data_IF_821172184661
#
_entry.id   IF_821172184661
#
_cell.length_a   1.000
_cell.length_b   1.000
_cell.length_c   1.000
_cell.angle_alpha   90.00
_cell.angle_beta   90.00
_cell.angle_gamma   90.00
#
_symmetry.space_group_name_H-M   'P 1'
#
loop_
_entity.id
_entity.type
_entity.pdbx_description
1 polymer ?
#
# COMPACT_ATOMS: atom_id res chain seq x y z
N UNK A 1 -14.45 -15.56 -10.00
CA UNK A 1 -13.32 -15.69 -10.70
C UNK A 1 -11.78 -15.71 -9.52
N UNK A 2 -11.59 -14.54 -9.04
CA UNK A 2 -10.61 -14.72 -8.09
C UNK A 2 -10.40 -16.18 -7.04
N UNK A 3 -11.19 -16.36 -6.37
CA UNK A 3 -11.34 -17.82 -5.23
C UNK A 3 -11.16 -18.88 -6.09
N UNK A 4 -11.01 -19.20 -7.54
CA UNK A 4 -10.61 -20.50 -8.04
C UNK A 4 -8.85 -19.76 -8.33
N UNK A 5 -8.32 -18.92 -8.19
CA UNK A 5 -6.86 -18.79 -8.24
C UNK A 5 -6.20 -18.82 -6.71
N UNK A 6 -7.92 -18.14 -5.90
CA UNK A 6 -6.77 -18.50 -4.42
C UNK A 6 -7.11 -19.81 -3.67
N UNK A 7 -7.62 -20.88 -4.32
CA UNK A 7 -7.74 -21.94 -4.12
C UNK A 7 -6.41 -22.98 -4.95
N UNK A 8 -6.45 -22.74 -5.87
CA UNK A 8 -5.07 -23.33 -6.57
C UNK A 8 -3.98 -22.96 -5.54
N UNK A 9 -3.57 -21.70 -5.23
CA UNK A 9 -2.60 -21.12 -4.70
C UNK A 9 -2.08 -21.55 -3.30
N UNK A 10 -3.51 -22.33 -2.53
CA UNK A 10 -3.62 -22.93 -1.43
C UNK A 10 -3.13 -24.67 -1.67
N UNK A 11 -3.53 -24.94 -2.20
CA UNK A 11 -3.28 -26.22 -3.03
C UNK A 11 -1.21 -26.39 -3.21
N UNK A 12 -0.83 -25.29 -3.79
CA UNK A 12 0.23 -25.54 -4.41
C UNK A 12 1.23 -25.00 -3.05
N UNK A 13 0.74 -24.13 -2.37
CA UNK A 13 1.35 -24.34 -1.12
C UNK A 13 1.54 -25.12 0.24
N UNK A 14 0.49 -26.44 -0.03
CA UNK A 14 -0.05 -27.08 0.76
C UNK A 14 -0.57 -26.62 2.09
N UNK A 15 -1.13 -25.36 2.09
CA UNK A 15 -1.64 -24.49 2.69
C UNK A 15 -3.37 -24.48 3.17
N UNK A 16 -4.11 -25.69 2.40
CA UNK A 16 -5.39 -25.87 2.12
C UNK A 16 -6.33 -25.61 3.39
N UNK A 17 -5.66 -26.09 4.80
CA UNK A 17 -6.27 -26.12 5.65
C UNK A 17 -6.36 -24.71 6.75
N UNK A 18 -5.43 -23.70 6.35
CA UNK A 18 -5.39 -22.57 7.15
C UNK A 18 -6.70 -21.79 6.80
N UNK A 19 -7.41 -21.19 8.41
CA UNK A 19 -8.42 -20.31 8.08
C UNK A 19 -8.86 -19.22 7.43
N UNK A 20 -7.44 -18.58 7.60
CA UNK A 20 -7.45 -17.13 6.33
C UNK A 20 -6.58 -17.71 4.87
N UNK A 21 -6.96 -16.80 4.06
CA UNK A 21 -6.66 -17.17 3.06
C UNK A 21 -5.18 -16.79 2.65
N UNK A 22 -4.47 -15.71 3.47
CA UNK A 22 -3.55 -15.17 3.60
C UNK A 22 -2.54 -16.14 5.08
N UNK A 23 -1.86 -17.52 4.39
CA UNK A 23 -1.37 -18.35 5.17
C UNK A 23 -0.66 -17.25 6.64
N UNK A 24 -1.15 -17.46 7.92
CA UNK A 24 -0.20 -17.11 9.26
C UNK A 24 0.65 -15.96 8.73
N UNK A 25 0.46 -15.16 7.68
CA UNK A 25 1.09 -13.77 7.78
C UNK A 25 0.77 -13.02 8.79
N UNK A 26 2.18 -12.95 9.93
CA UNK A 26 1.95 -11.82 11.02
C UNK A 26 2.30 -10.18 10.38
N UNK A 27 2.36 -9.18 11.27
CA UNK A 27 2.86 -7.96 10.38
C UNK A 27 4.58 -7.89 10.66
N UNK A 28 5.08 -8.55 11.92
CA UNK A 28 6.43 -8.43 11.52
C UNK A 28 7.25 -9.46 10.22
N UNK A 29 6.62 -10.95 9.90
CA UNK A 29 6.92 -11.44 8.77
C UNK A 29 6.86 -10.31 7.65
N UNK A 30 5.99 -9.94 7.32
CA UNK A 30 5.71 -8.61 6.41
C UNK A 30 6.89 -7.89 6.28
N UNK A 31 6.61 -7.26 7.33
CA UNK A 31 7.87 -5.81 7.97
C UNK A 31 9.52 -6.86 7.94
N UNK A 32 9.34 -7.51 7.92
CA UNK A 32 10.76 -8.16 7.89
C UNK A 32 11.66 -8.61 6.12
N UNK A 33 10.06 -9.16 5.16
CA UNK A 33 10.48 -8.75 3.99
C UNK A 33 10.59 -7.28 3.74
N UNK A 34 9.78 -6.66 3.76
CA UNK A 34 10.12 -4.96 3.53
C UNK A 34 10.69 -4.77 3.66
N UNK A 35 11.48 -4.86 4.61
CA UNK A 35 13.13 -4.50 5.36
C UNK A 35 14.09 -5.32 4.35
N UNK A 36 13.99 -6.10 3.58
CA UNK A 36 15.30 -6.88 2.47
C UNK A 36 14.58 -6.43 1.02
N UNK A 37 13.80 -6.16 0.98
CA UNK A 37 12.86 -5.55 -0.80
C UNK A 37 13.88 -3.67 -0.39
N UNK A 38 13.75 -3.30 0.57
CA UNK A 38 14.75 -1.74 0.68
C UNK A 38 16.04 -1.79 0.54
N UNK A 39 16.90 -2.85 1.19
CA UNK A 39 18.05 -3.07 1.06
C UNK A 39 17.99 -3.40 -0.06
N UNK A 40 18.11 -4.74 -0.92
CA UNK A 40 17.79 -4.45 -2.43
C UNK A 40 17.62 -3.31 -3.36
N UNK A 41 16.42 -2.39 -2.79
CA UNK A 41 17.02 -1.43 -3.59
C UNK A 41 17.26 -0.26 -3.03
N UNK A 42 18.08 -0.04 -2.41
CA UNK A 42 19.48 0.70 -1.91
C UNK A 42 18.67 2.09 -1.06
N UNK A 43 17.72 1.72 -0.43
CA UNK A 43 16.47 2.80 0.35
C UNK A 43 17.00 2.36 1.97
N UNK A 44 16.60 3.18 2.54
CA UNK A 44 16.76 3.04 4.36
C UNK A 44 15.85 1.98 4.57
N UNK A 45 15.85 0.76 5.21
CA UNK A 45 15.00 -0.19 5.70
C UNK A 45 14.40 0.89 6.72
N UNK A 46 15.08 1.10 7.48
CA UNK A 46 14.32 1.99 8.77
C UNK A 46 13.38 2.45 8.48
N UNK A 47 13.05 3.14 7.28
CA UNK A 47 11.82 3.68 6.81
C UNK A 47 10.69 2.71 6.46
N UNK A 48 10.96 1.61 6.26
CA UNK A 48 10.40 0.50 5.56
C UNK A 48 9.38 -0.36 6.12
N UNK A 49 8.19 -0.51 6.49
CA UNK A 49 7.11 -1.66 7.40
C UNK A 49 5.86 -1.92 6.59
N UNK A 50 4.83 -2.31 7.19
CA UNK A 50 3.82 -2.38 6.30
C UNK A 50 2.59 -1.08 6.32
N UNK A 51 2.87 -0.31 7.27
CA UNK A 51 2.43 0.91 7.57
C UNK A 51 3.06 2.04 6.55
N UNK A 52 3.95 2.07 5.90
CA UNK A 52 4.50 2.75 4.92
C UNK A 52 4.54 2.44 3.73
N UNK A 53 3.93 1.07 3.37
CA UNK A 53 3.28 0.80 2.47
C UNK A 53 1.64 1.26 2.19
N UNK A 54 0.87 1.74 3.02
CA UNK A 54 0.25 3.04 2.74
C UNK A 54 0.00 3.93 2.90
N UNK A 55 1.27 4.60 3.55
CA UNK A 55 1.15 5.78 3.20
C UNK A 55 2.19 6.01 1.93
N UNK A 56 3.03 5.23 1.48
CA UNK A 56 3.05 5.72 -0.04
C UNK A 56 2.43 5.17 -0.88
N UNK A 57 1.21 4.04 -0.70
CA UNK A 57 -0.15 4.71 -1.94
C UNK A 57 -0.97 5.28 -1.57
N UNK A 58 -1.04 5.98 -0.64
CA UNK A 58 -1.82 6.96 -0.61
C UNK A 58 -1.13 8.38 -0.93
N UNK A 59 -0.36 8.73 -1.17
CA UNK A 59 1.14 9.22 -1.91
C UNK A 59 1.17 9.27 -3.08
N UNK A 60 1.22 7.98 -3.67
CA UNK A 60 1.51 7.87 -4.86
C UNK A 60 -0.73 7.98 -5.94
N UNK A 61 -0.86 7.53 -5.14
CA UNK A 61 -2.48 8.16 -5.39
C UNK A 61 -2.82 10.22 -5.71
N UNK A 62 -2.73 10.64 -4.80
CA UNK A 62 -2.15 11.67 -4.53
C UNK A 62 -1.55 12.22 -5.57
N UNK A 63 -0.40 12.01 -6.03
CA UNK A 63 0.78 12.80 -6.85
C UNK A 63 0.05 12.26 -8.20
N UNK A 64 -0.94 11.40 -8.47
CA UNK A 64 -1.64 11.05 -9.56
C UNK A 64 -2.81 12.10 -9.79
N UNK A 65 -3.49 12.44 -8.73
CA UNK A 65 -4.61 13.58 -9.07
C UNK A 65 -5.53 12.73 -8.92
N UNK A 66 -5.94 11.31 -8.63
CA UNK A 66 -6.56 10.86 -8.01
C UNK A 66 -7.75 11.48 -7.39
N UNK A 67 -8.94 11.30 -7.21
CA UNK A 67 -9.93 12.04 -6.30
C UNK A 67 -9.92 11.42 -4.72
N UNK A 68 -10.34 12.29 -4.10
CA UNK A 68 -9.92 12.27 -2.49
C UNK A 68 -10.87 11.41 -2.06
N UNK A 69 -12.22 11.02 -2.70
CA UNK A 69 -12.96 9.96 -2.55
C UNK A 69 -12.56 8.28 -2.78
N UNK A 70 -12.23 8.62 -4.06
CA UNK A 70 -11.25 6.93 -4.55
C UNK A 70 -9.91 6.51 -3.69
N UNK A 71 -9.32 7.82 -2.85
CA UNK A 71 -8.21 7.93 -1.91
C UNK A 71 -8.78 6.79 -0.91
N UNK A 72 -9.97 7.73 -0.45
CA UNK A 72 -10.78 7.13 1.26
C UNK A 72 -10.88 5.84 0.83
N UNK A 73 -11.82 5.41 -0.26
CA UNK A 73 -12.36 4.06 -0.64
C UNK A 73 -11.32 3.13 -0.78
N UNK A 74 -10.28 3.21 -1.48
CA UNK A 74 -9.21 2.43 -2.27
C UNK A 74 -8.71 2.00 -0.77
N UNK A 75 -8.06 2.76 0.12
CA UNK A 75 -7.49 2.48 1.25
C UNK A 75 -8.42 2.33 2.71
N UNK A 76 -9.85 2.03 2.36
CA UNK A 76 -10.71 1.71 3.47
C UNK A 76 -10.75 2.66 4.63
N UNK A 77 -10.47 4.11 4.31
CA UNK A 77 -10.39 4.88 5.72
C UNK A 77 -11.86 5.39 5.64
N UNK A 78 -12.31 5.50 7.53
CA UNK A 78 -13.48 5.96 7.71
C UNK A 78 -13.86 7.13 7.68
N UNK A 79 -12.76 8.10 8.02
CA UNK A 79 -12.33 9.37 8.19
C UNK A 79 -11.69 10.08 6.98
N UNK A 80 -11.43 11.45 7.26
CA UNK A 80 -10.59 11.96 6.13
C UNK A 80 -9.16 12.12 7.02
N UNK A 81 -8.90 11.59 7.90
CA UNK A 81 -7.66 11.47 8.43
C UNK A 81 -6.58 10.46 7.79
N UNK A 82 -6.56 9.94 6.01
CA UNK A 82 -5.79 10.00 5.07
C UNK A 82 -4.96 11.11 4.74
N UNK A 83 -5.48 11.99 4.89
CA UNK A 83 -5.10 13.60 4.54
C UNK A 83 -3.40 14.12 4.89
N UNK A 84 -3.45 13.24 6.03
CA UNK A 84 -2.23 13.22 7.11
C UNK A 84 -0.76 12.41 6.47
N UNK A 85 -1.42 11.31 5.58
CA UNK A 85 -0.26 10.41 5.57
C UNK A 85 0.70 10.58 3.56
N UNK A 86 -0.29 11.15 2.54
CA UNK A 86 0.48 11.40 1.76
C UNK A 86 1.85 12.96 1.80
N UNK A 87 2.53 12.45 1.39
CA UNK A 87 3.53 13.22 0.61
C UNK A 87 3.86 13.55 -0.71
N UNK A 88 3.49 15.36 -0.45
CA UNK A 88 3.23 15.95 -2.13
C UNK A 88 5.05 15.79 -2.56
N UNK A 89 4.55 15.07 -3.86
CA UNK A 89 5.54 15.02 -5.00
C UNK A 89 5.78 16.77 -5.82
N UNK A 90 7.20 16.83 -6.49
CA UNK A 90 7.32 18.18 -7.16
C UNK A 90 6.45 18.19 -8.04
N UNK A 91 6.29 17.32 -8.68
CA UNK A 91 5.88 16.71 -10.05
C UNK A 91 4.14 16.93 -9.63
N UNK A 92 3.81 16.74 -8.51
CA UNK A 92 2.49 17.33 -8.47
C UNK A 92 1.95 18.21 -8.09
N UNK A 93 2.86 19.13 -8.17
CA UNK A 93 2.64 20.62 -7.73
C UNK A 93 2.72 21.65 -9.04
N UNK A 94 3.36 20.69 -9.77
CA UNK A 94 3.45 21.52 -11.43
C UNK A 94 2.36 21.65 -12.20
N UNK A 95 1.88 22.93 -12.35
CA UNK A 95 0.47 23.52 -13.18
C UNK A 95 -0.45 24.01 -12.28
N UNK A 96 -0.31 23.88 -10.91
CA UNK A 96 -1.27 24.04 -9.74
C UNK A 96 -1.26 25.34 -9.58
N UNK A 97 -0.33 26.28 -9.74
CA UNK A 97 -0.56 27.46 -9.61
C UNK A 97 -1.65 29.11 -10.69
N UNK A 98 -1.32 27.43 -11.99
CA UNK A 98 -2.42 28.15 -12.91
C UNK A 98 -4.01 28.13 -12.77
N UNK A 99 -4.31 26.95 -11.56
CA UNK A 99 -5.64 26.65 -11.29
C UNK A 99 -5.99 27.18 -10.08
N UNK A 100 -5.13 27.85 -9.67
CA UNK A 100 -5.67 29.03 -8.21
C UNK A 100 -6.11 30.21 -8.56
N UNK A 101 -7.87 30.14 -8.35
CA UNK A 101 -8.48 31.22 -8.67
C UNK A 101 -8.34 32.05 -8.11
#
# INVERSE_FOLDING_TARGET
RALRHIRSARQQLGATKAEHLCVNLDAATMTRVLKKAAVAAKVCPRNYATHSLRIGGASALMNGHIDSLSIKLLGRWVSRCYEEYPVQAAAATKGLAGRMV
#
